data_IF_067666324137
#
_entry.id   IF_067666324137
#
_cell.length_a   1.000
_cell.length_b   1.000
_cell.length_c   1.000
_cell.angle_alpha   90.00
_cell.angle_beta   90.00
_cell.angle_gamma   90.00
#
_symmetry.space_group_name_H-M   'P 1'
#
loop_
_entity.id
_entity.type
_entity.pdbx_description
1 polymer ?
#
# COMPACT_ATOMS: atom_id res chain seq x y z
N UNK A 1 -18.13 1.82 3.57
CA UNK A 1 -17.06 0.85 3.18
C UNK A 1 -16.99 -0.18 2.28
N UNK A 2 -15.99 0.20 1.26
CA UNK A 2 -16.30 -0.47 0.07
C UNK A 2 -15.19 -1.32 -0.48
N UNK A 3 -15.43 -2.56 -1.10
CA UNK A 3 -14.84 -3.54 -1.42
C UNK A 3 -14.44 -3.83 -2.94
N UNK A 4 -13.51 -3.03 -3.90
CA UNK A 4 -12.76 -3.13 -5.24
C UNK A 4 -12.19 -4.42 -5.72
N UNK A 5 -12.86 -5.32 -6.45
CA UNK A 5 -11.83 -6.11 -6.61
C UNK A 5 -11.91 -6.42 -8.41
N UNK A 6 -10.64 -6.39 -8.82
CA UNK A 6 -10.93 -6.66 -10.09
C UNK A 6 -9.71 -7.91 -10.40
N UNK A 7 -9.73 -8.97 -11.08
CA UNK A 7 -9.06 -9.86 -11.09
C UNK A 7 -8.38 -9.67 -12.96
N UNK A 8 -7.03 -9.94 -13.08
CA UNK A 8 -6.66 -9.49 -13.74
C UNK A 8 -5.14 -10.64 -13.92
N UNK A 9 -4.17 -10.65 -14.04
CA UNK A 9 -3.10 -11.34 -14.15
C UNK A 9 -2.79 -11.69 -12.86
N UNK A 10 -0.97 -12.63 -12.57
CA UNK A 10 -0.87 -13.23 -11.27
C UNK A 10 -0.40 -12.20 -10.05
N UNK A 11 -0.27 -10.99 -10.85
CA UNK A 11 0.63 -10.17 -10.45
C UNK A 11 -0.74 -9.00 -9.80
N UNK A 12 -0.67 -9.06 -8.43
CA UNK A 12 -1.77 -8.52 -7.26
C UNK A 12 -1.30 -7.08 -6.27
N UNK A 13 -1.82 -6.39 -6.87
CA UNK A 13 -1.54 -4.98 -6.13
C UNK A 13 -2.97 -4.59 -4.83
N UNK A 14 -2.90 -4.75 -3.79
CA UNK A 14 -3.84 -3.83 -3.04
C UNK A 14 -3.62 -2.73 -2.22
N UNK A 15 -4.52 -2.92 -1.23
CA UNK A 15 -4.61 -1.13 -0.42
C UNK A 15 -6.04 -1.79 0.66
N UNK A 16 -5.54 -2.04 1.83
CA UNK A 16 -7.02 -2.55 2.69
C UNK A 16 -7.49 -1.51 3.44
N UNK A 17 -6.07 -0.67 3.38
CA UNK A 17 -6.82 1.16 4.16
C UNK A 17 -7.06 2.07 3.03
N UNK A 18 -7.76 2.08 1.95
CA UNK A 18 -7.89 2.90 1.37
C UNK A 18 -9.11 4.02 1.87
N UNK A 19 -9.37 5.46 0.83
CA UNK A 19 -10.28 5.92 1.62
C UNK A 19 -9.87 7.36 2.39
N UNK A 20 -11.25 7.38 3.62
CA UNK A 20 -10.95 8.00 4.41
C UNK A 20 -9.70 8.03 5.70
N UNK A 21 -9.55 6.59 5.36
CA UNK A 21 -8.12 5.98 6.70
C UNK A 21 -6.94 6.28 6.15
N UNK A 22 -6.44 5.54 5.21
CA UNK A 22 -4.71 5.94 4.49
C UNK A 22 -5.23 6.21 3.31
N UNK A 23 -5.64 8.08 2.79
CA UNK A 23 -5.87 8.24 1.70
C UNK A 23 -4.88 8.39 0.61
N UNK A 24 -5.32 8.31 -0.57
CA UNK A 24 -4.52 7.69 -1.21
C UNK A 24 -3.89 6.83 -1.90
N UNK A 25 -4.10 5.29 -0.88
CA UNK A 25 -3.30 4.29 -1.15
C UNK A 25 -4.21 3.47 -2.05
N UNK A 26 -5.12 3.22 -2.13
CA UNK A 26 -6.31 2.61 -3.19
C UNK A 26 -6.22 3.19 -4.48
N UNK A 27 -6.03 4.45 -4.95
CA UNK A 27 -5.71 5.19 -5.68
C UNK A 27 -4.44 4.94 -6.55
N UNK A 28 -3.33 4.50 -5.86
CA UNK A 28 -1.56 3.88 -6.03
C UNK A 28 -1.95 2.79 -6.71
N UNK A 29 -2.65 1.62 -5.74
CA UNK A 29 -2.81 0.04 -5.65
C UNK A 29 -3.74 0.37 -6.96
N UNK A 30 -4.60 0.78 -7.33
CA UNK A 30 -5.34 0.99 -8.89
C UNK A 30 -4.62 1.24 -10.46
N UNK A 31 -3.32 1.98 -9.90
CA UNK A 31 -2.65 3.00 -11.10
C UNK A 31 -1.87 1.96 -10.78
N UNK A 32 -1.25 1.09 -10.27
CA UNK A 32 -0.12 0.17 -10.20
C UNK A 32 -0.35 -0.95 -10.88
N UNK A 33 -2.19 -1.39 -10.42
CA UNK A 33 -2.48 -3.00 -11.24
C UNK A 33 -2.47 -2.49 -12.22
N UNK A 34 -3.49 -1.30 -13.13
CA UNK A 34 -3.58 -1.05 -14.44
C UNK A 34 -2.27 -1.33 -15.31
N UNK A 35 -1.13 -0.34 -14.55
CA UNK A 35 0.09 -0.01 -14.93
C UNK A 35 0.71 -2.02 -15.76
N UNK A 36 0.34 -2.54 -14.43
CA UNK A 36 1.02 -4.07 -15.22
C UNK A 36 -0.18 -5.07 -15.19
N UNK A 37 -1.17 -4.35 -15.86
CA UNK A 37 -2.22 -5.38 -16.13
C UNK A 37 -2.28 -6.24 -15.01
N UNK A 38 -2.37 -5.87 -13.67
CA UNK A 38 -2.43 -6.80 -12.65
C UNK A 38 -3.70 -6.68 -12.04
N UNK A 39 -4.39 -7.74 -11.19
CA UNK A 39 -5.22 -7.82 -10.07
C UNK A 39 -5.32 -6.83 -8.86
N UNK A 40 -6.47 -6.27 -8.87
CA UNK A 40 -6.94 -4.89 -7.87
C UNK A 40 -7.47 -5.80 -6.67
N UNK A 41 -6.86 -5.73 -5.35
CA UNK A 41 -8.63 -5.80 -4.18
C UNK A 41 -7.77 -4.21 -2.84
N UNK A 42 -8.74 -4.04 -3.12
CA UNK A 42 -9.01 -2.33 -2.11
C UNK A 42 -9.79 -2.16 -1.29
N UNK A 43 -10.28 -1.75 -0.02
CA UNK A 43 -11.10 -1.75 0.85
C UNK A 43 -11.14 -0.09 1.15
N UNK A 44 -12.07 0.60 0.57
CA UNK A 44 -12.20 2.17 0.39
C UNK A 44 -13.16 2.69 1.50
N UNK A 45 -12.44 3.34 2.69
CA UNK A 45 -13.49 3.56 3.76
C UNK A 45 -13.71 4.74 3.54
N UNK A 46 -15.27 5.29 4.22
CA UNK A 46 -15.94 6.85 3.66
C UNK A 46 -14.94 7.69 4.38
N UNK A 47 -15.13 8.99 4.05
CA UNK A 47 -14.23 10.19 4.57
C UNK A 47 -14.91 10.08 6.17
N UNK A 48 -13.81 10.55 6.80
CA UNK A 48 -14.06 10.76 8.16
C UNK A 48 -13.80 9.48 9.37
N UNK A 49 -13.51 8.40 8.60
CA UNK A 49 -13.22 7.16 9.22
C UNK A 49 -11.93 7.18 9.89
N UNK A 50 -12.44 6.60 11.18
CA UNK A 50 -10.69 6.42 11.73
C UNK A 50 -10.67 5.10 12.61
N UNK A 51 -11.51 4.16 11.65
CA UNK A 51 -11.51 2.30 12.43
C UNK A 51 -10.43 1.41 11.66
N UNK A 52 -9.26 1.78 12.44
CA UNK A 52 -8.23 1.27 11.76
C UNK A 52 -8.57 -0.65 12.17
N UNK A 53 -8.31 -1.46 10.94
CA UNK A 53 -8.30 -2.68 10.99
C UNK A 53 -6.87 -3.54 11.01
N UNK A 54 -6.18 -3.65 11.92
CA UNK A 54 -5.21 -4.49 11.17
C UNK A 54 -4.96 -5.24 10.59
N UNK A 55 -3.99 -5.31 9.48
CA UNK A 55 -4.07 -6.14 8.29
C UNK A 55 -4.01 -7.52 8.88
N UNK A 56 -3.60 -7.92 9.99
CA UNK A 56 -3.12 -9.64 10.42
C UNK A 56 -4.69 -10.15 10.94
N UNK A 57 -5.54 -9.02 10.35
CA UNK A 57 -7.08 -9.10 10.97
C UNK A 57 -7.89 -9.72 9.62
N UNK A 58 -7.32 -9.03 8.10
CA UNK A 58 -7.69 -9.64 7.27
C UNK A 58 -7.95 -11.41 6.75
N UNK A 59 -8.34 -11.86 7.70
CA UNK A 59 -8.66 -13.59 7.72
C UNK A 59 -9.09 -14.52 6.21
N UNK A 60 -8.64 -15.22 6.03
CA UNK A 60 -9.53 -15.97 4.67
C UNK A 60 -11.02 -16.23 4.98
N UNK A 61 -11.78 -16.14 4.21
CA UNK A 61 -13.47 -16.88 4.29
C UNK A 61 -14.31 -16.25 4.93
N UNK A 62 -14.32 -14.70 5.03
CA UNK A 62 -14.72 -13.61 5.51
C UNK A 62 -15.29 -13.08 3.80
N UNK A 63 -13.99 -12.39 3.66
CA UNK A 63 -14.70 -11.36 2.51
C UNK A 63 -14.54 -12.64 1.07
N UNK A 64 -15.03 -12.64 0.56
CA UNK A 64 -15.05 -13.67 -1.31
C UNK A 64 -14.28 -12.88 -1.93
N UNK A 65 -14.05 -11.76 -1.83
CA UNK A 65 -13.37 -10.61 -2.87
C UNK A 65 -12.13 -11.32 -2.52
N UNK A 66 -11.71 -10.48 -1.30
CA UNK A 66 -10.01 -11.13 -0.66
C UNK A 66 -9.98 -12.48 -0.78
N UNK A 67 -10.49 -13.15 -0.89
CA UNK A 67 -10.38 -14.99 -0.97
C UNK A 67 -10.57 -14.92 -2.71
N UNK A 68 -11.15 -14.16 -3.50
CA UNK A 68 -11.32 -14.70 -4.92
C UNK A 68 -9.35 -14.13 -5.42
N UNK A 69 -9.23 -12.33 -4.44
CA UNK A 69 -7.58 -12.15 -5.13
C UNK A 69 -6.67 -12.58 -4.60
N UNK A 70 -6.22 -13.15 -3.36
CA UNK A 70 -5.57 -14.00 -2.93
C UNK A 70 -5.62 -15.40 -3.66
N UNK A 71 -6.69 -16.12 -4.22
CA UNK A 71 -6.56 -17.20 -5.40
C UNK A 71 -6.20 -17.01 -6.56
N UNK A 72 -6.30 -15.49 -6.95
CA UNK A 72 -5.37 -15.30 -8.08
C UNK A 72 -4.01 -15.09 -8.21
N UNK A 73 -3.76 -14.55 -7.34
CA UNK A 73 -2.24 -14.20 -7.48
C UNK A 73 -0.88 -14.72 -7.08
N UNK A 74 -0.18 -14.77 -7.50
CA UNK A 74 1.20 -15.30 -6.98
C UNK A 74 2.39 -14.57 -6.72
N UNK A 75 2.21 -13.16 -6.75
CA UNK A 75 2.85 -12.26 -6.12
C UNK A 75 2.37 -10.92 -5.48
N UNK A 76 2.33 -10.68 -4.44
CA UNK A 76 1.56 -9.17 -4.27
C UNK A 76 2.48 -7.79 -3.82
N UNK A 77 2.09 -6.95 -4.22
CA UNK A 77 2.26 -5.94 -3.66
C UNK A 77 1.18 -4.67 -3.01
N UNK A 78 1.36 -4.38 -1.49
CA UNK A 78 0.56 -4.23 -0.31
C UNK A 78 0.77 -2.81 -0.54
N UNK A 79 -0.24 -1.85 -0.85
CA UNK A 79 0.26 -0.14 -0.65
C UNK A 79 -0.64 0.33 0.48
N UNK A 80 -0.01 1.14 1.73
CA UNK A 80 -0.09 1.65 2.49
C UNK A 80 0.14 2.84 3.38
N UNK A 81 -0.69 3.87 4.15
CA UNK A 81 0.09 5.29 3.77
C UNK A 81 -0.16 5.41 5.87
N UNK A 82 1.08 5.18 6.38
CA UNK A 82 1.20 5.71 7.56
C UNK A 82 1.21 7.11 8.12
N UNK A 83 0.78 7.78 9.19
CA UNK A 83 0.88 8.81 10.07
C UNK A 83 1.85 8.63 11.10
N UNK A 84 2.73 9.35 11.00
CA UNK A 84 4.05 9.34 12.17
C UNK A 84 4.48 11.15 12.02
N UNK A 85 4.50 11.63 13.56
CA UNK A 85 4.85 13.20 13.50
C UNK A 85 6.80 13.30 13.55
N UNK A 86 7.55 11.86 13.41
CA UNK A 86 8.68 11.99 13.45
C UNK A 86 9.41 11.49 12.04
N UNK A 87 8.73 11.37 11.05
CA UNK A 87 8.82 10.41 10.24
C UNK A 87 8.04 10.57 8.88
N UNK A 88 8.32 11.90 8.26
CA UNK A 88 7.23 12.35 6.92
C UNK A 88 8.22 11.98 5.70
N UNK A 89 9.09 11.92 5.93
CA UNK A 89 10.21 11.51 4.39
C UNK A 89 10.19 9.98 4.37
N UNK A 90 10.09 8.96 5.01
CA UNK A 90 10.42 7.91 4.57
C UNK A 90 9.19 7.10 3.98
N UNK A 91 9.68 6.79 2.68
CA UNK A 91 8.82 5.41 1.95
C UNK A 91 9.66 4.49 2.70
N UNK A 92 8.50 3.15 3.51
CA UNK A 92 9.02 2.09 3.90
C UNK A 92 8.63 0.60 2.95
N UNK A 93 9.52 0.14 2.52
CA UNK A 93 9.04 -1.46 1.73
C UNK A 93 9.85 -2.34 2.51
N UNK A 94 8.73 -2.66 3.45
CA UNK A 94 8.76 -4.13 3.80
C UNK A 94 8.25 -5.45 3.24
N UNK A 95 7.49 -6.52 3.85
CA UNK A 95 7.36 -7.53 3.18
C UNK A 95 7.79 -8.62 3.76
N UNK A 96 7.54 -10.12 3.47
CA UNK A 96 8.18 -11.43 4.18
C UNK A 96 8.99 -10.99 2.72
N UNK A 97 8.62 -11.61 1.30
CA UNK A 97 9.58 -11.43 0.02
C UNK A 97 10.83 -9.93 -0.04
N UNK A 98 12.36 -10.34 0.26
CA UNK A 98 13.18 -9.53 0.87
C UNK A 98 13.40 -9.07 -0.35
N UNK A 99 13.70 -9.91 -1.23
CA UNK A 99 14.64 -9.71 -2.97
C UNK A 99 13.74 -8.85 -3.67
N UNK A 100 12.38 -8.79 -3.49
CA UNK A 100 11.69 -7.88 -4.66
C UNK A 100 11.20 -7.19 -3.74
N UNK A 101 11.41 -6.70 -2.16
CA UNK A 101 10.77 -5.53 -1.61
C UNK A 101 12.32 -4.45 -2.00
N UNK A 102 13.71 -5.27 -1.23
CA UNK A 102 15.03 -4.75 -2.15
C UNK A 102 15.19 -3.86 -3.78
N UNK A 103 14.43 -5.13 -4.80
CA UNK A 103 14.51 -4.48 -5.92
C UNK A 103 13.06 -3.12 -6.24
N UNK A 104 11.92 -3.19 -5.41
CA UNK A 104 10.93 -1.84 -5.44
C UNK A 104 11.97 -0.73 -5.08
N UNK A 105 12.62 -0.87 -3.62
CA UNK A 105 13.21 0.11 -3.19
C UNK A 105 14.18 0.85 -3.81
N UNK A 106 15.09 0.01 -4.50
CA UNK A 106 16.15 0.72 -5.53
C UNK A 106 15.46 1.01 -7.05
N UNK A 107 14.30 1.20 -7.60
CA UNK A 107 13.72 1.57 -8.29
C UNK A 107 13.04 3.30 -8.05
N UNK A 108 12.27 3.09 -6.69
CA UNK A 108 11.61 3.89 -5.61
C UNK A 108 12.72 5.14 -5.63
N UNK A 109 14.16 4.47 -4.73
CA UNK A 109 15.43 6.23 -5.07
C UNK A 109 15.64 7.02 -6.54
N UNK A 110 15.52 6.09 -7.27
CA UNK A 110 15.91 6.56 -8.53
C UNK A 110 14.74 7.78 -8.85
N UNK A 111 13.83 7.52 -8.53
CA UNK A 111 12.55 8.22 -9.21
C UNK A 111 12.05 9.80 -8.24
N UNK A 112 12.80 9.06 -7.17
CA UNK A 112 11.84 9.90 -5.83
C UNK A 112 12.75 11.28 -5.48
N UNK A 113 12.25 12.21 -5.05
CA UNK A 113 13.21 13.41 -4.65
C UNK A 113 13.94 12.98 -3.62
N UNK A 114 15.39 13.68 -4.09
CA UNK A 114 16.49 13.43 -2.83
C UNK A 114 16.14 13.66 -1.13
N UNK A 115 14.87 14.31 -1.30
CA UNK A 115 14.60 14.56 0.50
C UNK A 115 13.57 13.26 1.05
N UNK A 116 13.38 12.19 0.04
CA UNK A 116 12.75 11.07 0.49
C UNK A 116 13.78 9.92 0.66
N UNK A 117 13.76 9.27 1.73
CA UNK A 117 14.86 7.84 2.42
C UNK A 117 13.16 7.06 1.95
N UNK A 118 13.90 5.96 1.07
CA UNK A 118 13.90 4.70 0.85
C UNK A 118 14.31 3.48 1.81
N UNK A 119 13.64 3.17 2.53
CA UNK A 119 14.13 2.22 3.77
C UNK A 119 13.64 0.92 3.20
N UNK A 120 13.95 -0.52 3.12
CA UNK A 120 13.92 -1.47 2.73
C UNK A 120 14.84 -2.46 3.96
N UNK A 121 15.95 -2.07 4.75
CA UNK A 121 15.97 -2.69 6.22
C UNK A 121 14.91 -2.13 7.13
N UNK A 122 14.80 -3.70 7.13
CA UNK A 122 13.20 -3.96 8.25
C UNK A 122 13.72 -3.87 9.94
N UNK A 123 14.97 -3.55 10.16
CA UNK A 123 15.38 -3.40 11.64
C UNK A 123 15.73 -2.25 11.45
N UNK A 124 15.82 -1.29 10.42
CA UNK A 124 15.37 0.27 10.44
C UNK A 124 14.31 0.65 10.42
N UNK A 125 13.08 0.19 10.20
CA UNK A 125 11.67 0.18 10.66
C UNK A 125 10.80 0.17 11.58
N UNK A 126 9.97 0.73 12.11
CA UNK A 126 8.98 0.83 13.39
C UNK A 126 8.44 -0.93 12.97
N UNK A 127 8.74 -1.75 14.05
CA UNK A 127 8.62 -3.32 14.49
C UNK A 127 6.32 -3.10 13.17
N UNK A 128 5.65 -2.30 13.51
CA UNK A 128 4.03 -2.34 13.19
C UNK A 128 4.63 -2.10 11.71
N UNK A 129 4.98 -1.32 10.70
CA UNK A 129 5.19 -1.25 9.98
C UNK A 129 6.05 -1.70 8.41
N UNK A 130 7.03 -3.14 9.15
CA UNK A 130 7.79 -3.84 8.49
C UNK A 130 7.15 -5.06 7.68
N UNK A 131 5.69 -5.18 7.51
CA UNK A 131 4.78 -6.13 7.04
C UNK A 131 5.43 -7.20 6.87
N UNK A 132 5.81 -7.82 8.29
CA UNK A 132 6.70 -9.30 8.16
C UNK A 132 5.40 -10.02 8.59
N UNK A 133 4.37 -10.18 9.50
CA UNK A 133 3.99 -11.11 10.31
C UNK A 133 2.68 -11.76 9.00
N UNK A 134 3.01 -13.50 9.10
CA UNK A 134 2.80 -14.09 7.97
C UNK A 134 1.26 -13.88 7.72
N UNK A 135 -0.02 -13.71 9.14
CA UNK A 135 -1.16 -13.28 8.63
C UNK A 135 -1.56 -12.25 8.25
N UNK A 136 -0.42 -11.20 7.70
CA UNK A 136 -0.75 -10.40 6.91
C UNK A 136 -1.06 -10.84 5.52
N UNK A 137 -2.08 -10.15 4.68
CA UNK A 137 -2.55 -10.85 3.49
C UNK A 137 -1.76 -10.94 2.19
N UNK A 138 -0.58 -10.08 2.24
CA UNK A 138 0.28 -9.83 1.46
C UNK A 138 1.39 -11.03 1.61
N UNK A 139 1.36 -11.37 3.02
CA UNK A 139 2.40 -12.99 2.57
C UNK A 139 1.54 -14.11 2.31
N UNK A 140 0.76 -14.29 2.02
CA UNK A 140 -0.16 -15.27 2.35
C UNK A 140 0.13 -16.66 0.58
N UNK A 141 1.03 -15.16 -0.42
CA UNK A 141 1.25 -16.23 -1.70
C UNK A 141 2.97 -16.45 -1.27
N UNK A 142 2.79 -18.27 -2.17
CA UNK A 142 4.26 -17.92 -1.95
C UNK A 142 5.57 -17.32 -1.58
N UNK A 143 6.65 -17.47 -0.89
CA UNK A 143 7.90 -16.64 -0.95
C UNK A 143 7.31 -15.61 -0.20
N UNK A 144 6.16 -14.64 0.07
CA UNK A 144 5.63 -13.39 1.17
C UNK A 144 5.60 -12.78 -0.40
N UNK A 145 5.29 -11.26 0.15
CA UNK A 145 4.60 -10.16 -0.66
C UNK A 145 5.49 -8.71 -0.39
N UNK A 146 5.69 -7.83 -0.72
CA UNK A 146 6.23 -6.60 -0.15
C UNK A 146 4.75 -5.93 -0.13
N UNK A 147 5.76 -4.81 1.03
CA UNK A 147 4.37 -3.69 1.34
C UNK A 147 5.45 -2.70 1.47
N UNK A 148 4.49 -1.19 0.78
CA UNK A 148 5.10 -0.42 1.11
C UNK A 148 4.07 0.56 1.48
N UNK A 149 5.02 1.68 2.45
CA UNK A 149 4.44 2.46 3.56
C UNK A 149 4.47 3.72 2.95
N UNK A 150 3.62 4.12 2.69
CA UNK A 150 3.86 5.73 1.87
C UNK A 150 3.66 6.78 3.19
N UNK A 151 4.59 8.17 3.03
CA UNK A 151 4.25 8.98 4.19
C UNK A 151 3.52 9.87 3.81
N UNK A 152 2.83 10.53 4.62
CA UNK A 152 1.80 11.80 4.24
C UNK A 152 2.43 12.69 3.43
N UNK A 153 3.55 12.89 3.12
CA UNK A 153 4.27 14.05 2.34
C UNK A 153 3.99 13.68 0.93
N UNK A 154 4.07 12.54 0.54
CA UNK A 154 4.08 11.86 -0.81
C UNK A 154 2.38 12.10 -1.42
N UNK A 155 1.81 12.13 -0.48
CA UNK A 155 -0.06 11.35 -0.24
C UNK A 155 -0.99 13.11 0.05
N UNK A 156 0.58 14.17 -0.21
CA UNK A 156 -0.26 15.32 0.51
C UNK A 156 0.00 16.74 -0.71
N UNK A 157 -1.00 16.95 -1.19
CA UNK A 157 -1.30 18.25 -2.18
C UNK A 157 -0.55 19.56 -1.01
N UNK A 158 0.41 19.81 -0.93
CA UNK A 158 0.84 21.14 0.10
C UNK A 158 0.03 23.04 -0.64
N UNK A 159 0.33 22.84 -1.68
CA UNK A 159 -0.41 24.04 -2.37
C UNK A 159 -1.66 23.75 -2.29
N UNK A 160 -2.90 22.85 -2.21
CA UNK A 160 -4.31 22.65 -2.01
C UNK A 160 -4.63 22.56 -0.58
N UNK A 161 -3.43 22.25 0.43
CA UNK A 161 -3.26 21.74 1.83
C UNK A 161 -4.44 20.59 1.98
N UNK A 162 -4.83 19.92 1.26
CA UNK A 162 -5.63 18.94 1.53
C UNK A 162 -4.88 17.04 0.79
N UNK A 163 -5.63 16.18 0.79
CA UNK A 163 -4.69 15.10 0.09
C UNK A 163 -4.88 15.20 -1.27
N UNK A 164 -4.09 14.33 -1.61
CA UNK A 164 -4.24 14.45 -3.44
C UNK A 164 -5.25 13.45 -3.64
N UNK A 165 -6.24 13.60 -5.02
CA UNK A 165 -6.71 13.04 -5.49
C UNK A 165 -8.21 12.55 -4.77
N UNK A 166 -8.44 13.95 -3.48
CA UNK A 166 -9.58 14.41 -2.56
C UNK A 166 -10.64 15.53 -3.43
N UNK A 167 -11.85 14.96 -3.31
CA UNK A 167 -12.65 16.15 -4.03
C UNK A 167 -12.36 16.62 -5.35
N UNK A 168 -11.75 18.12 -5.38
CA UNK A 168 -11.17 18.64 -6.35
C UNK A 168 -9.79 18.96 -6.29
N UNK A 169 -9.20 18.32 -5.28
CA UNK A 169 -7.62 18.49 -5.04
C UNK A 169 -6.70 17.63 -6.24
N UNK A 170 -5.81 18.21 -7.26
CA UNK A 170 -5.30 17.45 -7.75
C UNK A 170 -4.20 16.77 -6.99
N UNK A 171 -3.48 16.00 -7.62
CA UNK A 171 -2.30 15.38 -7.74
C UNK A 171 -1.48 15.90 -7.01
N UNK A 172 -0.51 15.66 -6.17
CA UNK A 172 0.75 15.76 -5.90
C UNK A 172 1.85 15.65 -6.82
N UNK A 173 2.47 16.67 -6.92
CA UNK A 173 3.67 16.10 -8.08
C UNK A 173 4.23 15.01 -7.57
N UNK A 174 4.44 14.49 -6.28
CA UNK A 174 5.10 13.05 -6.15
C UNK A 174 4.32 12.01 -6.02
N UNK A 175 3.39 11.85 -5.91
CA UNK A 175 1.97 10.70 -6.29
C UNK A 175 2.30 10.13 -7.32
#
# INVERSE_FOLDING_TARGET
VVEEVELRSGTGVCALHGGGLERATEVVAREVADRVDGSLYSVVQPDGCRRHLPSTRFVSGVSAGLDAFMDRVDSVLSIHGYGRHDDFWAVLVGGADRATAHHVAGHLREVLPEEYRVVDDVEAMPRSLRGLHPDNPVNRVPGGGVQVELPPSIRWNRDHRDWSDRDDTPRAAHL
#
